data_IF_228035600923
#
_entry.id   IF_228035600923
#
_cell.length_a   1.000
_cell.length_b   1.000
_cell.length_c   1.000
_cell.angle_alpha   90.00
_cell.angle_beta   90.00
_cell.angle_gamma   90.00
#
_symmetry.space_group_name_H-M   'P 1'
#
loop_
_entity.id
_entity.type
_entity.pdbx_description
1 polymer ?
#
# COMPACT_ATOMS: atom_id res chain seq x y z
N UNK A 1 -40.33 3.24 -34.88
CA UNK A 1 -38.85 3.49 -35.37
C UNK A 1 -38.01 3.38 -33.66
N UNK A 2 -37.25 2.10 -33.89
CA UNK A 2 -36.28 2.29 -32.20
C UNK A 2 -35.13 2.96 -32.71
N UNK A 3 -34.91 3.63 -31.03
CA UNK A 3 -33.66 4.47 -31.48
C UNK A 3 -32.39 3.36 -30.76
N UNK A 4 -31.58 2.29 -31.34
CA UNK A 4 -30.40 1.63 -31.38
C UNK A 4 -29.46 2.64 -30.95
N UNK A 5 -28.50 2.58 -29.77
CA UNK A 5 -27.37 3.00 -29.68
C UNK A 5 -26.71 4.06 -29.12
N UNK A 6 -26.98 3.48 -27.72
CA UNK A 6 -26.04 4.50 -26.25
C UNK A 6 -25.84 3.78 -25.60
N UNK A 7 -26.12 1.95 -24.97
CA UNK A 7 -25.65 1.41 -24.71
C UNK A 7 -24.43 1.06 -24.29
N UNK A 8 -23.58 0.56 -25.51
CA UNK A 8 -22.30 -0.02 -25.80
C UNK A 8 -21.23 0.46 -25.03
N UNK A 9 -20.90 1.85 -25.60
CA UNK A 9 -19.56 2.26 -24.48
C UNK A 9 -19.66 2.71 -23.55
N UNK A 10 -20.36 2.00 -22.58
CA UNK A 10 -20.05 2.11 -20.60
C UNK A 10 -19.30 0.88 -20.46
N UNK A 11 -20.13 -0.62 -21.56
CA UNK A 11 -19.67 -1.95 -20.97
C UNK A 11 -18.12 -2.14 -21.53
N UNK A 12 -17.49 -1.17 -22.26
CA UNK A 12 -16.09 -1.26 -22.42
C UNK A 12 -14.88 -0.83 -21.31
N UNK A 13 -15.09 -0.09 -20.60
CA UNK A 13 -14.48 0.61 -19.68
C UNK A 13 -14.24 0.06 -18.42
N UNK A 14 -15.66 -0.77 -17.96
CA UNK A 14 -15.53 -1.88 -16.95
C UNK A 14 -14.89 -3.54 -17.06
N UNK A 15 -14.41 -3.63 -18.10
CA UNK A 15 -13.74 -4.94 -18.64
C UNK A 15 -12.74 -4.86 -18.76
N UNK A 16 -11.91 -3.56 -18.25
CA UNK A 16 -9.68 -3.53 -18.16
C UNK A 16 -9.83 -3.80 -17.05
N UNK A 17 -10.39 -4.17 -15.67
CA UNK A 17 -9.68 -4.73 -14.66
C UNK A 17 -9.86 -6.00 -14.76
N UNK A 18 -9.79 -6.92 -15.77
CA UNK A 18 -9.55 -8.21 -15.73
C UNK A 18 -8.57 -8.80 -16.31
N UNK A 19 -7.54 -8.59 -15.54
CA UNK A 19 -5.97 -9.27 -16.21
C UNK A 19 -4.82 -8.78 -14.72
N UNK A 20 -4.98 -7.97 -13.57
CA UNK A 20 -3.72 -7.43 -13.11
C UNK A 20 -3.87 -8.12 -11.60
N UNK A 21 -4.25 -9.40 -11.54
CA UNK A 21 -4.29 -10.38 -10.48
C UNK A 21 -3.03 -11.39 -10.64
N UNK A 22 -2.22 -11.31 -11.08
CA UNK A 22 -0.83 -12.50 -11.23
C UNK A 22 0.09 -11.95 -10.92
N UNK A 23 0.27 -10.44 -9.92
CA UNK A 23 1.55 -10.23 -9.86
C UNK A 23 1.03 -9.01 -8.06
N UNK A 24 0.22 -8.97 -7.62
CA UNK A 24 -0.12 -8.86 -6.32
C UNK A 24 0.75 -9.79 -5.50
N UNK A 25 1.53 -9.20 -4.33
CA UNK A 25 2.16 -9.60 -2.99
C UNK A 25 1.35 -9.07 -1.75
N UNK A 26 1.04 -10.16 -0.75
CA UNK A 26 0.22 -9.61 0.26
C UNK A 26 1.62 -9.93 1.36
N UNK A 27 0.97 -8.67 2.11
CA UNK A 27 2.55 -8.75 3.24
C UNK A 27 1.78 -7.96 4.64
N UNK A 28 1.99 -8.44 5.28
CA UNK A 28 1.60 -9.09 7.04
C UNK A 28 3.04 -8.46 8.11
N UNK A 29 2.78 -7.20 8.51
CA UNK A 29 3.80 -6.59 9.12
C UNK A 29 3.56 -6.36 10.85
N UNK A 30 4.96 -5.87 10.81
CA UNK A 30 4.16 -4.79 12.64
C UNK A 30 5.10 -3.40 12.18
N UNK A 31 4.70 -1.90 12.43
CA UNK A 31 5.15 -1.12 13.11
C UNK A 31 6.01 -0.61 14.31
N UNK A 32 6.77 -0.17 14.73
CA UNK A 32 7.10 -0.09 16.00
C UNK A 32 7.86 1.13 15.95
N UNK A 33 8.37 1.53 17.52
CA UNK A 33 9.13 3.38 17.44
C UNK A 33 8.22 3.99 18.68
N UNK A 34 7.83 5.23 18.10
CA UNK A 34 7.01 6.07 18.85
C UNK A 34 5.34 5.64 19.38
N UNK A 35 4.84 4.90 18.24
CA UNK A 35 3.90 4.20 18.19
C UNK A 35 3.90 2.70 18.12
N UNK A 36 3.13 1.76 17.76
CA UNK A 36 3.14 0.15 17.65
C UNK A 36 1.96 -0.56 17.36
N UNK A 37 2.02 -1.18 16.07
CA UNK A 37 1.24 -1.75 15.53
C UNK A 37 1.06 -2.57 14.27
N UNK A 38 -0.04 -2.89 13.73
CA UNK A 38 0.01 -4.44 12.63
C UNK A 38 -0.08 -3.52 11.38
N UNK A 39 0.89 -4.06 10.45
CA UNK A 39 -0.21 -3.52 8.90
C UNK A 39 0.19 -4.36 8.30
N UNK A 40 -1.04 -4.68 7.27
CA UNK A 40 -1.73 -5.48 6.01
C UNK A 40 -1.52 -4.55 5.00
N UNK A 41 -1.29 -5.65 3.56
CA UNK A 41 -1.15 -4.80 2.08
C UNK A 41 -1.04 -5.73 1.28
N UNK A 42 -0.66 -5.38 0.27
CA UNK A 42 -0.92 -6.07 -1.07
C UNK A 42 0.32 -4.77 -1.84
N UNK A 43 0.99 -5.08 -2.63
CA UNK A 43 2.22 -4.53 -3.50
C UNK A 43 1.64 -5.23 -4.75
N UNK A 44 1.08 -3.96 -5.99
CA UNK A 44 0.55 -4.69 -6.97
C UNK A 44 2.28 -4.28 -7.51
N UNK A 45 2.25 -5.42 -8.49
CA UNK A 45 3.90 -4.98 -9.32
C UNK A 45 2.96 -5.15 -10.62
N UNK A 46 2.12 -5.10 -11.08
CA UNK A 46 1.65 -4.93 -12.20
C UNK A 46 1.02 -3.55 -13.03
N UNK A 47 1.44 -2.76 -11.63
CA UNK A 47 1.39 -1.87 -12.29
C UNK A 47 3.03 -0.48 -12.91
N UNK A 48 2.58 0.22 -13.25
CA UNK A 48 3.92 1.45 -13.38
C UNK A 48 3.47 2.87 -13.54
N UNK A 49 4.03 3.48 -11.83
CA UNK A 49 4.45 2.67 -10.68
C UNK A 49 4.48 0.93 -9.89
N UNK A 50 4.68 0.43 -9.54
CA UNK A 50 4.36 -0.61 -8.65
C UNK A 50 3.91 0.35 -7.52
N UNK A 51 2.37 -0.29 -6.97
CA UNK A 51 1.54 0.25 -5.88
C UNK A 51 1.51 -0.35 -5.02
N UNK A 52 1.92 0.23 -3.93
CA UNK A 52 1.29 -0.59 -2.20
C UNK A 52 -0.02 0.14 -1.41
N UNK A 53 -0.62 -0.93 -1.43
CA UNK A 53 -1.77 -0.25 -0.89
C UNK A 53 -2.01 -1.38 0.38
N UNK A 54 -2.08 -0.55 1.37
CA UNK A 54 -2.16 -1.48 3.17
C UNK A 54 -3.03 -0.55 3.76
N UNK A 55 -3.13 -1.46 5.16
CA UNK A 55 -3.60 -1.14 6.80
C UNK A 55 -2.90 -0.65 7.46
N UNK A 56 -2.78 -0.03 8.69
CA UNK A 56 -2.08 -0.11 9.86
C UNK A 56 -2.95 -0.14 11.00
N UNK A 57 -3.08 -1.15 11.99
CA UNK A 57 -4.08 -0.24 13.52
C UNK A 57 -2.60 -0.66 14.84
N UNK A 58 -2.85 0.30 15.42
CA UNK A 58 -2.25 0.62 16.65
C UNK A 58 -2.60 -0.52 17.94
N UNK A 59 -1.81 -0.82 18.40
CA UNK A 59 -1.81 -2.09 19.39
C UNK A 59 -1.93 -0.86 21.17
N UNK A 60 -1.46 0.06 20.84
CA UNK A 60 -0.94 1.03 22.35
C UNK A 60 -2.19 1.78 22.83
N UNK A 61 -2.86 2.78 21.61
CA UNK A 61 -3.72 4.00 21.72
C UNK A 61 -5.43 2.95 21.81
N UNK A 62 -6.43 3.74 23.13
CA UNK A 62 -7.42 2.71 23.25
C UNK A 62 -8.57 4.37 23.03
N UNK A 63 -8.98 4.53 22.15
CA UNK A 63 -9.53 3.45 21.04
C UNK A 63 -8.15 3.42 19.84
N UNK A 64 -7.87 2.28 19.66
CA UNK A 64 -7.16 1.47 18.57
C UNK A 64 -7.18 2.73 17.21
N UNK A 65 -5.80 3.55 17.01
CA UNK A 65 -6.26 4.34 15.60
C UNK A 65 -5.88 3.42 14.78
N UNK A 66 -6.55 3.36 13.18
CA UNK A 66 -6.42 2.42 11.91
C UNK A 66 -6.06 3.56 11.32
N UNK A 67 -5.66 3.15 9.96
CA UNK A 67 -6.16 4.00 8.42
C UNK A 67 -5.11 2.88 7.70
N UNK A 68 -4.77 3.85 6.43
CA UNK A 68 -4.19 3.39 5.47
C UNK A 68 -3.03 3.41 5.13
N UNK A 69 -1.75 2.98 4.66
CA UNK A 69 -0.52 2.92 4.02
C UNK A 69 -1.07 2.67 2.28
N UNK A 70 -0.25 4.16 2.10
CA UNK A 70 -0.26 4.01 0.67
C UNK A 70 1.11 4.89 -0.18
N UNK A 71 1.50 3.62 -1.14
CA UNK A 71 2.84 4.37 -1.47
C UNK A 71 2.99 3.75 -3.19
N UNK A 72 3.87 4.71 -3.50
CA UNK A 72 4.32 4.09 -5.32
C UNK A 72 6.00 3.63 -5.30
N UNK A 73 5.81 2.90 -5.87
CA UNK A 73 7.27 2.40 -5.78
C UNK A 73 7.91 3.49 -7.42
N UNK A 74 8.59 3.85 -6.38
CA UNK A 74 9.93 5.03 -7.73
C UNK A 74 11.00 4.69 -8.53
N UNK A 75 11.29 3.78 -7.98
CA UNK A 75 13.07 2.58 -8.29
C UNK A 75 12.61 1.85 -7.80
N UNK A 76 13.39 0.72 -9.01
CA UNK A 76 13.41 -0.54 -9.09
C UNK A 76 15.15 -0.80 -8.87
N UNK A 77 15.49 -0.96 -7.70
CA UNK A 77 17.09 -0.79 -7.51
C UNK A 77 17.51 -2.74 -6.96
N UNK A 78 18.53 -3.10 -7.98
CA UNK A 78 18.33 -4.83 -8.52
C UNK A 78 17.74 -5.46 -7.83
N UNK A 79 16.33 -5.32 -8.51
CA UNK A 79 15.02 -6.05 -8.12
C UNK A 79 14.00 -5.51 -7.16
N UNK A 80 14.70 -4.70 -6.28
CA UNK A 80 13.44 -4.43 -5.25
C UNK A 80 12.67 -3.58 -5.49
N UNK A 81 11.43 -3.12 -5.21
CA UNK A 81 10.87 -2.28 -5.20
C UNK A 81 10.91 -1.06 -3.96
N UNK A 82 11.35 0.19 -4.54
CA UNK A 82 11.36 1.33 -3.24
C UNK A 82 10.29 1.73 -3.36
N UNK A 83 9.61 2.59 -1.95
CA UNK A 83 9.04 3.17 -1.99
C UNK A 83 9.60 4.81 -0.90
N UNK A 84 9.88 5.75 -1.52
CA UNK A 84 10.38 7.16 -1.06
C UNK A 84 9.10 7.59 -0.07
N UNK A 85 8.51 8.16 -0.67
CA UNK A 85 7.48 8.86 -0.05
C UNK A 85 5.79 8.63 -0.30
N UNK A 86 6.03 7.24 0.80
CA UNK A 86 4.43 6.92 1.10
C UNK A 86 3.62 7.80 1.75
N UNK A 87 2.55 7.52 2.03
CA UNK A 87 1.55 8.38 2.30
C UNK A 87 0.93 7.38 3.67
N UNK A 88 0.88 8.22 4.73
CA UNK A 88 0.01 7.52 5.84
C UNK A 88 -1.73 8.53 6.26
N UNK A 89 -2.27 7.64 5.67
CA UNK A 89 -4.08 8.11 6.15
C UNK A 89 -4.80 7.60 7.51
N UNK A 90 -5.34 8.05 8.48
CA UNK A 90 -6.30 7.90 9.61
C UNK A 90 -7.23 7.12 9.12
N UNK A 91 -8.53 6.67 9.87
CA UNK A 91 -9.55 5.85 8.95
C UNK A 91 -10.23 7.00 8.35
N UNK A 92 -10.17 8.41 9.13
CA UNK A 92 -11.36 9.69 8.37
C UNK A 92 -10.54 9.87 7.17
N UNK A 93 -9.46 9.15 6.31
CA UNK A 93 -8.76 10.02 5.37
C UNK A 93 -7.81 10.98 5.69
N UNK A 94 -7.65 11.39 6.44
CA UNK A 94 -6.89 12.29 6.29
C UNK A 94 -5.39 11.97 6.46
N UNK A 95 -4.41 13.05 6.48
CA UNK A 95 -3.42 12.25 5.63
C UNK A 95 -2.78 12.98 7.00
N UNK A 96 -2.18 11.90 7.78
CA UNK A 96 -1.16 12.27 8.95
C UNK A 96 0.26 11.79 8.76
N UNK A 97 1.10 11.63 7.97
CA UNK A 97 2.66 11.18 7.91
C UNK A 97 2.62 10.61 6.49
N UNK A 98 4.14 10.25 6.63
CA UNK A 98 4.45 9.80 5.32
C UNK A 98 5.46 8.77 6.14
N UNK A 99 5.70 7.13 5.06
CA UNK A 99 6.54 5.99 5.27
C UNK A 99 7.45 5.55 3.87
N UNK A 100 8.58 4.97 3.90
CA UNK A 100 9.29 4.54 3.05
C UNK A 100 9.33 2.76 3.65
N UNK A 101 9.92 2.09 2.21
CA UNK A 101 9.83 0.60 2.66
C UNK A 101 10.50 0.20 1.42
N UNK A 102 11.26 -0.91 1.35
CA UNK A 102 11.87 -1.85 0.45
C UNK A 102 11.45 -3.14 0.63
N UNK A 103 10.63 -3.66 -1.03
CA UNK A 103 10.45 -4.72 -1.11
C UNK A 103 11.38 -5.60 -1.68
N UNK A 104 11.60 -7.30 -1.91
CA UNK A 104 12.02 -7.73 -2.50
C UNK A 104 11.49 -8.19 -3.79
N UNK A 105 11.85 -8.79 -4.78
CA UNK A 105 10.91 -8.91 -5.87
C UNK A 105 9.60 -10.03 -5.95
N UNK A 106 8.98 -9.63 -6.46
CA UNK A 106 7.23 -10.54 -6.70
C UNK A 106 7.82 -12.29 -6.02
N UNK A 107 8.60 -12.70 -6.98
CA UNK A 107 9.07 -14.14 -6.89
C UNK A 107 9.95 -14.75 -5.33
N UNK A 108 9.81 -13.98 -4.71
CA UNK A 108 10.50 -14.42 -3.35
C UNK A 108 9.96 -14.11 -1.92
N UNK A 109 9.81 -15.19 -1.61
CA UNK A 109 9.30 -14.84 -0.40
C UNK A 109 10.23 -14.31 0.73
N UNK A 110 10.20 -13.21 1.81
CA UNK A 110 10.78 -12.29 2.14
C UNK A 110 10.62 -11.33 3.36
N UNK A 111 11.32 -10.51 3.48
CA UNK A 111 11.07 -9.42 4.40
C UNK A 111 11.38 -8.16 3.82
N UNK A 112 9.91 -7.22 3.61
CA UNK A 112 10.26 -5.84 3.50
C UNK A 112 10.45 -4.96 4.89
N UNK A 113 10.96 -4.16 5.08
CA UNK A 113 11.34 -2.85 5.68
C UNK A 113 10.94 -1.65 5.54
N UNK A 114 11.03 -0.30 6.16
CA UNK A 114 11.16 0.55 6.18
C UNK A 114 11.16 1.42 7.83
N UNK A 115 11.16 3.16 7.32
CA UNK A 115 10.57 3.29 8.42
C UNK A 115 9.22 4.38 8.05
N UNK A 116 8.72 4.52 9.43
CA UNK A 116 7.62 5.96 8.98
C UNK A 116 7.71 6.86 9.98
N UNK A 117 7.01 8.26 9.58
CA UNK A 117 6.83 9.45 10.51
C UNK A 117 5.46 10.25 10.24
N UNK A 118 4.99 10.94 11.12
CA UNK A 118 3.60 11.24 11.59
C UNK A 118 4.29 12.74 11.78
N UNK A 119 2.95 13.37 11.18
CA UNK A 119 3.18 15.19 11.45
C UNK A 119 3.35 15.65 13.32
N UNK A 120 3.07 14.95 13.96
CA UNK A 120 3.33 14.38 15.90
C UNK A 120 4.53 14.48 16.15
N UNK A 121 5.27 14.93 15.55
CA UNK A 121 6.99 14.13 15.51
C UNK A 121 7.07 12.63 15.34
N UNK A 122 5.95 11.37 15.58
CA UNK A 122 6.24 10.52 16.27
C UNK A 122 6.68 9.63 14.80
N UNK A 123 7.53 8.55 15.37
CA UNK A 123 8.52 7.87 13.99
C UNK A 123 8.54 6.34 14.37
N UNK A 124 9.52 5.89 13.43
CA UNK A 124 9.89 4.53 14.20
C UNK A 124 10.48 3.38 12.69
N UNK A 125 10.33 2.57 12.91
CA UNK A 125 10.61 1.53 12.22
C UNK A 125 9.54 0.46 11.61
N UNK A 126 9.98 -0.32 10.56
CA UNK A 126 8.15 -1.52 10.29
C UNK A 126 8.96 -2.87 9.52
N UNK A 127 8.75 -4.14 9.69
CA UNK A 127 9.03 -4.98 8.93
C UNK A 127 7.55 -5.50 8.21
N UNK A 128 7.61 -6.11 7.65
CA UNK A 128 6.51 -7.18 6.79
C UNK A 128 7.29 -8.68 6.02
N UNK A 129 6.55 -9.17 6.05
CA UNK A 129 6.53 -10.64 5.80
C UNK A 129 5.97 -10.91 4.58
N UNK A 130 6.30 -11.90 3.48
CA UNK A 130 5.67 -12.32 2.69
C UNK A 130 6.11 -13.88 2.97
#
# INVERSE_FOLDING_TARGET
>A
MKPKGTLSLILGLVLLLGASALTASDWVGTYDGDDQGVIEGTLNESTDPAIYEGTWESYNDYPHNYGTWYGRAEEIVNGWFVVREGEIYDDEGTYIGTWSGTFPPCHIDGLASGDWWRFNPWQGTWIAWK
#
